data_IF_505396583257
#
_entry.id   IF_505396583257
#
_cell.length_a   1.000
_cell.length_b   1.000
_cell.length_c   1.000
_cell.angle_alpha   90.00
_cell.angle_beta   90.00
_cell.angle_gamma   90.00
#
_symmetry.space_group_name_H-M   'P 1'
#
loop_
_entity.id
_entity.type
_entity.pdbx_description
1 polymer ?
#
# COMPACT_ATOMS: atom_id res chain seq x y z
N UNK A 1 -10.26 -0.56 0.45
CA UNK A 1 -10.48 1.09 0.50
C UNK A 1 -10.36 1.88 -0.54
N UNK A 2 -11.29 2.62 -1.23
CA UNK A 2 -10.77 3.89 -2.18
C UNK A 2 -10.01 4.86 -1.79
N UNK A 3 -8.81 5.52 -1.60
CA UNK A 3 -9.01 6.95 -1.29
C UNK A 3 -9.10 8.37 -2.45
N UNK A 4 -9.31 9.50 -2.36
CA UNK A 4 -9.57 10.32 -3.02
C UNK A 4 -7.61 11.17 -3.61
N UNK A 5 -7.11 10.99 -2.79
CA UNK A 5 -6.14 11.49 -2.76
C UNK A 5 -4.55 10.64 -1.81
N UNK A 6 -3.67 10.67 -2.51
CA UNK A 6 -2.32 10.54 -1.18
C UNK A 6 -1.82 11.97 -0.60
N UNK A 7 -2.36 13.00 -0.59
CA UNK A 7 -2.61 14.17 0.31
C UNK A 7 -3.17 13.84 2.30
N UNK A 8 -3.85 12.62 1.96
CA UNK A 8 -4.33 12.23 2.88
C UNK A 8 -3.62 11.33 3.97
N UNK A 9 -2.75 11.13 3.41
CA UNK A 9 -1.73 10.12 4.18
C UNK A 9 -0.40 10.38 4.38
N UNK A 10 0.37 9.74 5.17
CA UNK A 10 1.79 9.84 6.02
C UNK A 10 2.18 9.19 5.11
N UNK A 11 3.42 9.78 4.15
CA UNK A 11 4.63 8.85 3.52
C UNK A 11 5.63 8.67 4.25
N UNK A 12 6.18 7.08 4.17
CA UNK A 12 7.17 6.76 4.97
C UNK A 12 8.36 6.03 3.86
N UNK A 13 9.50 5.77 4.63
CA UNK A 13 10.29 4.75 3.88
C UNK A 13 10.59 3.94 5.16
N UNK A 14 10.06 2.59 4.46
CA UNK A 14 10.72 0.95 4.79
C UNK A 14 11.54 0.27 4.83
N UNK A 15 12.01 -0.60 5.69
CA UNK A 15 13.39 -2.09 5.09
C UNK A 15 12.15 -2.86 5.22
N UNK A 16 11.94 -3.64 4.70
CA UNK A 16 11.57 -4.89 4.22
C UNK A 16 12.58 -6.16 4.06
N UNK A 17 12.78 -7.18 3.92
CA UNK A 17 13.29 -8.20 3.57
C UNK A 17 13.22 -7.97 2.37
N UNK A 18 12.52 -7.56 1.37
CA UNK A 18 12.35 -7.29 -0.19
C UNK A 18 13.44 -6.24 -0.30
N UNK A 19 14.03 -5.31 0.65
CA UNK A 19 15.12 -4.33 0.26
C UNK A 19 14.22 -2.87 0.87
N UNK A 20 14.55 -1.70 0.85
CA UNK A 20 13.74 -0.74 0.84
C UNK A 20 12.85 0.07 -0.01
N UNK A 21 11.49 -0.04 0.77
CA UNK A 21 10.22 0.19 0.37
C UNK A 21 9.60 1.58 0.43
N UNK A 22 8.95 2.30 -0.30
CA UNK A 22 8.40 3.50 -0.17
C UNK A 22 6.82 2.79 0.63
N UNK A 23 6.30 3.16 1.27
CA UNK A 23 5.03 3.31 2.20
C UNK A 23 4.31 4.33 2.35
N UNK A 24 3.45 4.32 3.02
CA UNK A 24 2.09 4.89 3.48
C UNK A 24 1.30 4.29 4.38
N UNK A 25 1.34 5.47 5.87
CA UNK A 25 0.38 5.13 6.88
C UNK A 25 -0.77 5.64 6.70
N UNK A 26 -2.06 4.74 7.24
CA UNK A 26 -3.35 4.66 7.04
C UNK A 26 -4.12 4.49 8.19
N UNK A 27 -4.87 4.74 8.94
CA UNK A 27 -5.25 4.38 9.93
C UNK A 27 -4.75 3.66 10.73
N UNK A 28 -3.50 4.00 11.54
CA UNK A 28 -2.58 2.77 11.71
C UNK A 28 -2.05 2.03 11.34
N UNK A 29 -2.19 1.72 10.22
CA UNK A 29 -1.57 1.21 9.40
C UNK A 29 -0.57 1.13 8.31
N UNK A 30 0.50 -0.02 7.77
CA UNK A 30 1.62 0.37 6.88
C UNK A 30 0.90 -0.37 5.54
N UNK A 31 0.99 0.72 4.35
CA UNK A 31 1.10 -0.35 3.29
C UNK A 31 2.06 0.02 2.22
N UNK A 32 2.16 -0.82 1.46
CA UNK A 32 3.34 -0.65 0.72
C UNK A 32 2.66 -0.74 -0.79
N UNK A 33 3.56 0.44 -1.71
CA UNK A 33 3.45 0.04 -3.22
C UNK A 33 3.15 -0.77 -3.83
N UNK A 34 2.16 -1.55 -4.50
CA UNK A 34 2.15 -3.13 -5.44
C UNK A 34 1.86 -3.05 -6.88
N UNK A 35 1.02 -2.60 -7.35
CA UNK A 35 0.23 -2.64 -8.44
C UNK A 35 -0.47 -1.43 -9.17
N UNK A 36 -0.01 -1.34 -10.72
CA UNK A 36 -0.70 0.12 -10.62
C UNK A 36 -1.72 -0.10 -12.39
N UNK A 37 -3.05 0.49 -11.98
CA UNK A 37 -4.11 0.12 -13.28
C UNK A 37 -4.50 1.36 -13.83
N UNK A 38 -4.87 1.17 -15.03
CA UNK A 38 -5.48 2.41 -15.94
C UNK A 38 -6.92 2.97 -15.48
N UNK A 39 -7.47 2.10 -14.60
CA UNK A 39 -9.07 2.47 -14.03
C UNK A 39 -9.13 1.62 -12.72
N UNK A 40 -10.17 2.36 -12.17
CA UNK A 40 -10.66 1.82 -10.98
C UNK A 40 -11.61 0.52 -11.11
N UNK A 41 -11.61 0.29 -11.82
CA UNK A 41 -12.38 -0.99 -12.17
C UNK A 41 -11.66 -2.34 -12.07
N UNK A 42 -10.54 -1.88 -12.97
CA UNK A 42 -9.20 -2.98 -12.72
C UNK A 42 -8.49 -3.29 -12.15
N UNK A 43 -8.39 -2.30 -11.04
CA UNK A 43 -7.94 -2.21 -9.42
C UNK A 43 -8.90 -2.94 -8.88
N UNK A 44 -9.55 -2.85 -8.47
CA UNK A 44 -10.96 -3.51 -7.75
C UNK A 44 -10.52 -4.83 -7.83
N UNK A 45 -10.85 -5.33 -9.43
CA UNK A 45 -10.40 -6.66 -10.29
C UNK A 45 -9.49 -7.28 -9.41
N UNK A 46 -8.29 -7.05 -10.01
CA UNK A 46 -6.86 -6.97 -9.59
C UNK A 46 -6.63 -7.64 -8.52
N UNK A 47 -7.25 -6.79 -7.11
CA UNK A 47 -7.37 -6.95 -5.81
C UNK A 47 -7.99 -8.54 -5.56
N UNK A 48 -9.09 -8.90 -6.14
CA UNK A 48 -10.18 -9.84 -5.62
C UNK A 48 -9.37 -10.88 -4.50
N UNK A 49 -8.48 -11.53 -5.21
CA UNK A 49 -7.49 -12.87 -4.92
C UNK A 49 -6.95 -12.13 -3.33
N UNK A 50 -6.66 -10.76 -2.95
CA UNK A 50 -5.61 -10.60 -1.78
C UNK A 50 -7.33 -10.00 -0.67
N UNK A 51 -7.86 -9.65 -1.16
CA UNK A 51 -9.38 -9.19 -0.37
C UNK A 51 -9.97 -10.63 0.04
N UNK A 52 -9.91 -11.71 -1.07
CA UNK A 52 -10.16 -13.23 -0.43
C UNK A 52 -9.16 -13.90 0.61
N UNK A 53 -8.13 -13.45 0.85
CA UNK A 53 -7.09 -13.84 1.60
C UNK A 53 -6.80 -12.67 2.75
N UNK A 54 -7.99 -11.56 3.33
CA UNK A 54 -8.00 -11.04 4.02
C UNK A 54 -6.83 -10.05 4.45
N UNK A 55 -6.22 -9.72 3.21
CA UNK A 55 -5.37 -8.49 2.53
C UNK A 55 -6.14 -7.37 2.97
N UNK A 56 -5.35 -5.89 3.56
CA UNK A 56 -5.55 -4.88 4.01
C UNK A 56 -5.24 -4.35 2.81
N UNK A 57 -6.02 -3.24 1.66
CA UNK A 57 -6.04 -3.04 0.29
C UNK A 57 -6.45 -1.60 0.63
N UNK A 58 -5.73 -0.39 -0.13
CA UNK A 58 -5.93 0.69 -0.43
C UNK A 58 -5.78 0.86 -1.45
N UNK A 59 -6.44 1.23 -2.62
CA UNK A 59 -6.72 2.07 -3.84
C UNK A 59 -6.64 3.20 -4.07
N UNK A 60 -5.23 4.04 -4.61
CA UNK A 60 -5.32 5.67 -4.52
C UNK A 60 -5.17 6.30 -5.79
N UNK A 61 -5.76 6.89 -6.69
CA UNK A 61 -5.37 7.63 -7.79
C UNK A 61 -4.02 8.30 -7.48
N UNK A 62 -3.32 7.94 -8.65
CA UNK A 62 -2.04 9.08 -8.98
C UNK A 62 -2.34 9.23 -10.45
N UNK A 63 -2.63 10.16 -10.50
CA UNK A 63 -2.79 11.25 -12.10
C UNK A 63 -3.55 10.92 -12.87
N UNK A 64 -3.07 9.92 -13.86
CA UNK A 64 -4.30 8.93 -14.69
C UNK A 64 -4.27 7.62 -14.81
N UNK A 65 -3.84 7.10 -13.92
CA UNK A 65 -3.82 6.05 -13.08
C UNK A 65 -4.22 5.62 -11.34
N UNK A 66 -4.17 4.47 -11.11
CA UNK A 66 -4.73 3.84 -9.88
C UNK A 66 -3.56 3.14 -9.47
N UNK A 67 -2.89 3.72 -8.17
CA UNK A 67 -1.67 2.39 -7.26
C UNK A 67 -2.84 1.53 -6.20
N UNK A 68 -2.27 0.12 -6.20
CA UNK A 68 -2.75 -0.25 -5.07
C UNK A 68 -2.05 -0.17 -4.19
N UNK A 69 -2.16 -0.23 -2.72
CA UNK A 69 -1.12 -0.41 -1.88
C UNK A 69 -1.74 -1.58 -1.09
N UNK A 70 -0.66 -2.29 -0.69
CA UNK A 70 -1.24 -3.69 0.22
C UNK A 70 -0.82 -3.63 1.53
N UNK A 71 -1.22 -3.73 2.28
CA UNK A 71 -0.71 -3.78 3.93
C UNK A 71 0.36 -5.00 4.85
N UNK A 72 1.58 -4.22 5.07
CA UNK A 72 2.17 -5.27 5.32
C UNK A 72 2.01 -5.45 6.85
N UNK A 73 2.00 -6.63 7.11
CA UNK A 73 2.77 -6.56 8.68
C UNK A 73 3.95 -6.32 9.17
N UNK A 74 4.14 -5.87 10.54
CA UNK A 74 4.76 -5.18 11.39
C UNK A 74 5.90 -6.01 11.31
N UNK A 75 5.74 -6.99 11.62
CA UNK A 75 7.10 -8.07 11.55
C UNK A 75 7.65 -8.34 10.41
N UNK A 76 7.21 -7.63 8.91
CA UNK A 76 8.27 -8.21 8.12
C UNK A 76 8.93 -6.28 8.05
N UNK A 77 8.27 -5.34 8.43
CA UNK A 77 9.17 -3.93 8.61
C UNK A 77 10.41 -3.96 9.63
N UNK A 78 11.68 -4.06 8.68
CA UNK A 78 13.28 -4.18 9.51
C UNK A 78 13.07 -2.88 10.54
N UNK A 79 12.86 -2.74 11.35
CA UNK A 79 13.09 -2.00 12.28
C UNK A 79 14.93 -1.58 12.47
N UNK A 80 14.81 -0.20 12.13
CA UNK A 80 16.46 0.11 12.11
C UNK A 80 16.80 -0.21 13.47
N UNK A 81 17.72 -0.82 13.82
CA UNK A 81 18.19 -0.97 15.59
C UNK A 81 19.21 0.47 15.25
N UNK A 82 18.58 1.71 15.79
CA UNK A 82 19.25 3.08 15.89
C UNK A 82 20.28 2.69 17.25
N UNK A 83 21.36 2.12 17.11
CA UNK A 83 22.39 2.34 18.46
C UNK A 83 22.97 3.75 18.51
#
# INVERSE_FOLDING_TARGET
MILNSLSQVRTIIINTIAGTEKAIVFLGKTFVAEKIYATVGDAIAGCKRDIDMGMGLLIVPESEQFRVWIAIPEDLILQNQAS
#
